data_IF_954441018712
#
_entry.id   IF_954441018712
#
_cell.length_a   1.000
_cell.length_b   1.000
_cell.length_c   1.000
_cell.angle_alpha   90.00
_cell.angle_beta   90.00
_cell.angle_gamma   90.00
#
_symmetry.space_group_name_H-M   'P 1'
#
loop_
_entity.id
_entity.type
_entity.pdbx_description
1 polymer ?
#
# COMPACT_ATOMS: atom_id res chain seq x y z
N UNK A 1 40.46 26.47 -42.71
CA UNK A 1 40.80 24.37 -42.03
C UNK A 1 40.31 24.56 -40.71
N UNK A 2 39.27 24.50 -40.45
CA UNK A 2 39.34 24.21 -39.26
C UNK A 2 38.44 23.16 -38.93
N UNK A 3 38.96 22.51 -37.63
CA UNK A 3 38.86 20.50 -37.14
C UNK A 3 37.52 21.17 -36.39
N UNK A 4 36.81 20.44 -37.13
CA UNK A 4 35.72 20.12 -35.81
C UNK A 4 36.02 19.18 -34.77
N UNK A 5 36.61 18.83 -33.55
CA UNK A 5 36.42 17.71 -32.93
C UNK A 5 34.92 17.41 -32.91
N UNK A 6 35.05 16.02 -33.32
CA UNK A 6 33.57 15.05 -33.07
C UNK A 6 33.70 14.01 -32.22
N UNK A 7 32.89 15.11 -31.02
CA UNK A 7 32.53 14.11 -29.67
C UNK A 7 31.95 12.81 -29.66
N UNK A 8 32.34 11.47 -29.65
CA UNK A 8 31.43 10.43 -29.55
C UNK A 8 30.50 10.88 -28.46
N UNK A 9 28.87 11.11 -28.89
CA UNK A 9 28.25 10.88 -28.44
C UNK A 9 27.95 9.63 -27.31
N UNK A 10 28.48 9.32 -26.36
CA UNK A 10 28.16 7.92 -25.52
C UNK A 10 26.74 8.48 -24.68
N UNK A 11 25.88 8.91 -25.49
CA UNK A 11 24.32 8.87 -24.64
C UNK A 11 24.09 7.22 -24.58
N UNK A 12 23.75 6.31 -23.70
CA UNK A 12 23.24 5.24 -23.21
C UNK A 12 21.88 5.92 -23.81
N UNK A 13 21.31 5.06 -24.78
CA UNK A 13 20.09 4.70 -25.71
C UNK A 13 19.04 3.36 -24.50
N UNK A 14 19.56 3.72 -23.68
CA UNK A 14 18.62 2.79 -22.69
C UNK A 14 18.08 3.37 -21.44
N UNK A 15 17.04 3.59 -21.92
CA UNK A 15 16.10 3.46 -20.70
C UNK A 15 15.41 2.51 -20.74
N UNK A 16 16.15 1.66 -20.08
CA UNK A 16 15.99 -0.11 -19.76
C UNK A 16 13.99 0.14 -19.19
N UNK A 17 13.26 -0.42 -19.86
CA UNK A 17 11.96 -0.30 -19.68
C UNK A 17 11.72 -1.21 -18.09
N UNK A 18 11.82 -0.55 -16.94
CA UNK A 18 12.06 -0.38 -15.63
C UNK A 18 10.97 -1.70 -15.66
N UNK A 19 11.39 -3.12 -15.68
CA UNK A 19 10.35 -4.12 -15.63
C UNK A 19 9.66 -3.95 -14.61
N UNK A 20 8.06 -3.23 -14.56
CA UNK A 20 7.22 -3.10 -13.62
C UNK A 20 6.83 -4.29 -13.02
N UNK A 21 6.42 -5.46 -13.86
CA UNK A 21 6.00 -6.56 -13.40
C UNK A 21 4.70 -6.27 -13.83
N UNK A 22 3.46 -7.44 -14.07
CA UNK A 22 2.18 -7.38 -14.49
C UNK A 22 1.38 -6.07 -13.92
N UNK A 23 0.01 -5.73 -14.54
CA UNK A 23 -0.98 -4.56 -13.92
C UNK A 23 -1.13 -5.35 -12.35
N UNK A 24 -1.29 -6.47 -12.74
CA UNK A 24 -2.01 -7.37 -11.27
C UNK A 24 -1.10 -6.91 -10.00
N UNK A 25 0.66 -7.33 -10.11
CA UNK A 25 1.59 -7.09 -9.11
C UNK A 25 1.57 -5.48 -9.22
N UNK A 26 1.43 -4.61 -10.32
CA UNK A 26 1.68 -3.23 -9.90
C UNK A 26 0.13 -2.76 -8.92
N UNK A 27 -0.89 -3.60 -9.38
CA UNK A 27 -1.96 -2.98 -8.60
C UNK A 27 -1.46 -3.42 -6.97
N UNK A 28 -1.19 -4.46 -7.18
CA UNK A 28 -1.31 -5.01 -5.82
C UNK A 28 -0.01 -4.48 -4.93
N UNK A 29 0.90 -3.75 -5.43
CA UNK A 29 1.74 -3.01 -4.60
C UNK A 29 1.51 -1.67 -4.19
N UNK A 30 0.69 -1.01 -5.55
CA UNK A 30 -0.19 0.34 -5.08
C UNK A 30 -1.20 -0.02 -3.77
N UNK A 31 -1.65 -1.47 -3.73
CA UNK A 31 -2.77 -1.29 -2.45
C UNK A 31 -1.75 -1.60 -1.26
N UNK A 32 -0.46 -2.23 -1.25
CA UNK A 32 0.52 -2.39 -0.10
C UNK A 32 0.55 -0.77 0.03
N UNK A 33 1.31 0.05 -0.61
CA UNK A 33 1.81 1.43 -0.60
C UNK A 33 0.68 1.99 0.42
N UNK A 34 -0.60 1.75 -0.43
CA UNK A 34 -1.64 2.78 0.66
C UNK A 34 -2.14 2.45 2.06
N UNK A 35 -2.04 0.96 1.99
CA UNK A 35 -2.15 0.37 2.95
C UNK A 35 -1.05 0.83 4.10
N UNK A 36 0.12 0.82 4.01
CA UNK A 36 1.50 1.55 4.80
C UNK A 36 1.25 2.76 4.88
N UNK A 37 0.49 3.68 3.92
CA UNK A 37 0.46 4.83 4.11
C UNK A 37 -0.74 5.32 5.31
N UNK A 38 -1.59 4.72 4.71
CA UNK A 38 -2.63 4.72 6.27
C UNK A 38 -2.49 4.45 7.34
N UNK A 39 -1.65 3.18 7.67
CA UNK A 39 -1.33 2.90 9.15
C UNK A 39 -0.38 4.05 9.51
N UNK A 40 0.85 4.56 8.97
CA UNK A 40 1.42 5.38 9.61
C UNK A 40 0.68 6.73 9.89
N UNK A 41 -0.32 7.49 9.29
CA UNK A 41 -1.39 8.61 9.38
C UNK A 41 -2.02 8.26 10.65
N UNK A 42 -2.50 6.52 10.90
CA UNK A 42 -3.61 5.94 12.14
C UNK A 42 -2.26 6.44 13.48
N UNK A 43 -1.57 5.78 13.05
CA UNK A 43 -0.32 6.08 14.59
C UNK A 43 0.60 7.40 14.58
N UNK A 44 0.32 8.03 13.62
CA UNK A 44 0.98 9.41 14.13
C UNK A 44 -0.48 10.06 14.90
N UNK A 45 -1.76 10.56 13.96
CA UNK A 45 -2.66 10.50 14.82
C UNK A 45 -2.66 10.00 16.69
N UNK A 46 -2.63 8.96 16.73
CA UNK A 46 -2.48 8.14 17.87
C UNK A 46 -1.90 8.99 18.76
N UNK A 47 -0.50 9.45 18.39
CA UNK A 47 0.26 10.18 19.13
C UNK A 47 -0.49 11.60 20.33
N UNK A 48 -1.48 12.30 19.54
CA UNK A 48 -2.15 13.03 19.61
C UNK A 48 -3.49 12.66 20.40
N UNK A 49 -4.09 11.57 19.96
CA UNK A 49 -5.18 11.37 20.66
C UNK A 49 -5.26 9.78 20.82
N UNK A 50 -5.12 9.38 22.10
CA UNK A 50 -4.23 7.46 22.22
C UNK A 50 -5.96 6.70 21.93
N UNK A 51 -7.13 7.34 21.62
CA UNK A 51 -8.28 6.30 21.20
C UNK A 51 -8.71 6.42 19.68
N UNK A 52 -7.70 7.47 19.06
CA UNK A 52 -7.56 7.30 17.50
C UNK A 52 -8.26 6.45 16.84
N UNK A 53 -7.13 5.41 17.27
CA UNK A 53 -7.02 4.18 16.50
C UNK A 53 -8.12 3.10 16.83
N UNK A 54 -8.45 3.10 17.76
CA UNK A 54 -9.07 2.25 18.04
C UNK A 54 -11.30 2.86 17.69
N UNK A 55 -11.09 4.06 17.47
CA UNK A 55 -12.57 4.51 16.48
C UNK A 55 -12.05 4.58 15.11
N UNK A 56 -11.00 4.55 14.62
CA UNK A 56 -10.54 4.51 13.14
C UNK A 56 -10.99 2.54 12.74
N UNK A 57 -10.15 1.84 13.58
CA UNK A 57 -10.61 0.09 13.35
C UNK A 57 -12.30 0.09 13.38
N UNK A 58 -12.74 0.68 14.44
CA UNK A 58 -14.39 0.74 14.47
C UNK A 58 -15.39 0.88 12.69
N UNK A 59 -14.29 1.80 12.14
CA UNK A 59 -14.45 2.31 10.85
C UNK A 59 -14.17 1.31 9.93
N UNK A 60 -13.31 1.02 10.24
CA UNK A 60 -12.07 0.13 8.97
C UNK A 60 -13.80 -0.94 8.83
N UNK A 61 -13.57 -1.66 10.24
CA UNK A 61 -14.80 -3.21 10.50
C UNK A 61 -16.47 -2.62 9.76
N UNK A 62 -16.57 -1.44 10.27
CA UNK A 62 -17.78 -0.97 9.38
C UNK A 62 -17.87 -0.94 7.72
N UNK A 63 -16.73 -0.44 7.10
CA UNK A 63 -17.12 -0.77 5.79
C UNK A 63 -16.17 -1.94 5.24
N UNK A 64 -15.31 -2.60 6.26
CA UNK A 64 -15.48 -4.29 5.46
C UNK A 64 -16.70 -4.90 5.79
N UNK A 65 -17.55 -4.67 6.41
CA UNK A 65 -18.91 -4.96 6.09
C UNK A 65 -19.75 -4.77 4.85
N UNK A 66 -19.66 -3.42 4.66
CA UNK A 66 -20.68 -2.95 3.80
C UNK A 66 -19.95 -3.40 2.36
N UNK A 67 -18.38 -3.29 2.62
CA UNK A 67 -17.61 -3.85 0.80
C UNK A 67 -18.08 -5.18 0.88
N UNK A 68 -18.44 -5.87 1.85
CA UNK A 68 -18.68 -7.60 1.51
C UNK A 68 -20.29 -7.76 1.48
N UNK A 69 -20.81 -6.99 1.32
CA UNK A 69 -22.27 -7.40 0.96
C UNK A 69 -22.64 -6.47 -0.24
N UNK A 70 -21.95 -5.59 -0.73
CA UNK A 70 -21.30 -5.29 -2.25
C UNK A 70 -21.66 -6.75 -3.38
N UNK A 71 -22.64 -6.90 -3.93
CA UNK A 71 -22.98 -8.00 -4.75
C UNK A 71 -21.98 -7.52 -6.53
N UNK A 72 -21.81 -6.54 -6.53
CA UNK A 72 -21.62 -6.08 -8.05
C UNK A 72 -20.19 -6.06 -8.76
N UNK A 73 -19.53 -6.41 -8.00
CA UNK A 73 -18.03 -6.92 -8.12
C UNK A 73 -17.20 -7.40 -6.95
N UNK A 74 -15.95 -8.87 -7.93
CA UNK A 74 -15.68 -9.39 -6.69
C UNK A 74 -14.99 -8.43 -5.76
N UNK A 75 -15.19 -7.78 -4.59
CA UNK A 75 -14.52 -7.48 -3.59
C UNK A 75 -13.58 -7.94 -2.97
N UNK A 76 -13.17 -8.74 -3.36
CA UNK A 76 -12.14 -9.22 -2.59
C UNK A 76 -10.93 -8.50 -3.20
N UNK A 77 -10.86 -7.36 -3.62
CA UNK A 77 -9.04 -6.48 -4.07
C UNK A 77 -9.52 -5.61 -2.64
N UNK A 78 -10.84 -5.00 -2.78
CA UNK A 78 -11.36 -3.86 -1.89
C UNK A 78 -11.22 -4.31 -0.05
N UNK A 79 -11.51 -5.88 0.18
CA UNK A 79 -11.39 -6.37 1.02
C UNK A 79 -9.89 -6.76 2.09
N UNK A 80 -9.15 -7.12 0.80
CA UNK A 80 -7.65 -7.11 1.23
C UNK A 80 -7.09 -6.05 1.24
N UNK A 81 -7.36 -5.46 1.03
CA UNK A 81 -6.52 -3.30 1.79
C UNK A 81 -7.13 -3.26 2.85
N UNK A 82 -8.31 -3.72 3.22
CA UNK A 82 -8.77 -3.64 4.59
C UNK A 82 -8.19 -4.22 5.79
N UNK A 83 -7.93 -5.40 5.50
CA UNK A 83 -7.53 -6.62 6.06
C UNK A 83 -6.35 -6.05 6.49
N UNK A 84 -4.94 -5.74 5.33
CA UNK A 84 -3.91 -5.41 5.30
C UNK A 84 -3.64 -3.84 6.16
N UNK A 85 -4.54 -3.16 6.28
CA UNK A 85 -4.47 -1.96 7.14
C UNK A 85 -4.80 -2.59 8.68
N UNK A 86 -5.69 -3.34 8.94
CA UNK A 86 -5.90 -3.72 10.42
C UNK A 86 -4.63 -4.67 10.80
N UNK A 87 -4.09 -5.45 9.76
CA UNK A 87 -3.05 -6.62 10.62
C UNK A 87 -1.72 -5.41 10.53
N UNK A 88 -1.65 -4.34 9.85
CA UNK A 88 -0.53 -3.40 10.18
C UNK A 88 -1.08 -2.87 11.71
N UNK A 89 -2.07 -2.22 11.76
CA UNK A 89 -2.14 -1.55 13.30
C UNK A 89 -2.47 -2.70 14.11
N UNK A 90 -2.50 -3.72 14.15
CA UNK A 90 -3.11 -4.58 15.06
C UNK A 90 -2.29 -5.56 15.78
N UNK A 91 -1.30 -6.08 14.58
CA UNK A 91 -0.76 -7.25 14.18
C UNK A 91 -0.83 -8.60 14.17
N UNK A 92 -2.56 -8.57 14.21
CA UNK A 92 -3.14 -9.56 13.94
C UNK A 92 -3.35 -10.20 11.99
N UNK A 93 -3.24 -11.51 12.24
CA UNK A 93 -3.91 -11.66 10.82
C UNK A 93 -4.55 -13.37 11.10
N UNK A 94 -5.66 -13.37 10.12
CA UNK A 94 -6.07 -14.90 9.91
C UNK A 94 -5.13 -15.96 10.37
N UNK A 95 -4.14 -16.35 9.36
CA UNK A 95 -3.14 -16.95 9.33
C UNK A 95 -2.39 -17.18 9.87
N UNK A 96 -1.43 -16.26 10.97
CA UNK A 96 -0.46 -16.18 11.58
C UNK A 96 -0.82 -16.23 13.15
N UNK A 97 -2.11 -15.66 13.61
CA UNK A 97 -2.58 -14.82 14.75
C UNK A 97 -2.28 -13.48 15.20
N UNK A 98 -1.41 -13.60 16.65
CA UNK A 98 -1.17 -12.09 16.75
C UNK A 98 0.22 -12.07 16.43
N UNK A 99 0.75 -10.88 15.97
CA UNK A 99 2.00 -10.54 15.31
C UNK A 99 1.85 -9.19 15.96
N UNK A 100 3.08 -8.28 15.55
CA UNK A 100 3.44 -7.27 16.32
C UNK A 100 2.91 -6.26 14.80
N UNK A 101 2.21 -4.96 15.85
CA UNK A 101 1.66 -4.14 14.51
C UNK A 101 3.44 -3.48 13.93
N UNK A 102 3.16 -2.42 12.67
CA UNK A 102 4.22 -2.82 11.58
C UNK A 102 5.16 -1.67 12.38
N UNK A 103 4.86 -0.71 12.95
CA UNK A 103 5.80 0.31 13.75
C UNK A 103 5.90 1.01 15.01
N UNK A 104 5.06 -0.15 15.72
CA UNK A 104 4.51 -0.25 17.30
C UNK A 104 6.18 -0.77 17.92
#
# INVERSE_FOLDING_TARGET
MTIRAVYPSTVPDENPEVDRGTIDEQIHDAKRGVAILATCIVQTLQEGDPTFQARFLKRLEDAYSATREDTDSPALDRLELIKWVKQMLTGWSDISGQGKPFLS
#
